data_IF_502723673612
#
_entry.id   IF_502723673612
#
_cell.length_a   1.000
_cell.length_b   1.000
_cell.length_c   1.000
_cell.angle_alpha   90.00
_cell.angle_beta   90.00
_cell.angle_gamma   90.00
#
_symmetry.space_group_name_H-M   'P 1'
#
loop_
_entity.id
_entity.type
_entity.pdbx_description
1 polymer ?
#
# COMPACT_ATOMS: atom_id res chain seq x y z
N UNK A 1 -7.08 20.17 -17.39
CA UNK A 1 -6.38 20.26 -16.40
C UNK A 1 -5.23 18.96 -16.56
N UNK A 2 -4.12 19.02 -16.63
CA UNK A 2 -2.64 18.22 -17.53
C UNK A 2 -1.81 18.43 -16.45
N UNK A 3 -1.54 17.30 -16.32
CA UNK A 3 -0.68 16.22 -15.23
C UNK A 3 0.67 15.93 -16.13
N UNK A 4 1.42 17.00 -16.31
CA UNK A 4 3.00 16.32 -16.58
C UNK A 4 4.02 15.91 -16.23
N UNK A 5 3.89 14.46 -15.61
CA UNK A 5 5.09 13.86 -14.94
C UNK A 5 6.74 14.80 -14.64
N UNK A 6 7.29 14.98 -13.78
CA UNK A 6 8.73 15.07 -14.19
C UNK A 6 9.48 14.25 -15.41
N UNK A 7 10.55 14.08 -16.21
CA UNK A 7 11.12 13.58 -17.09
C UNK A 7 11.83 13.22 -15.80
N UNK A 8 12.05 12.10 -15.30
CA UNK A 8 13.06 11.51 -15.05
C UNK A 8 13.77 10.47 -15.40
N UNK A 9 15.43 11.07 -15.65
CA UNK A 9 16.45 10.25 -16.83
C UNK A 9 16.57 8.89 -15.74
N UNK A 10 15.33 7.79 -16.38
CA UNK A 10 15.90 6.61 -15.96
C UNK A 10 16.86 5.85 -16.33
N UNK A 11 18.15 5.85 -16.38
CA UNK A 11 19.26 5.39 -17.00
C UNK A 11 19.16 3.59 -16.54
N UNK A 12 18.36 2.70 -17.18
CA UNK A 12 18.48 1.59 -17.56
C UNK A 12 18.91 0.30 -16.01
N UNK A 13 17.51 0.25 -15.57
CA UNK A 13 17.46 -0.99 -14.40
C UNK A 13 15.47 -0.93 -13.43
N UNK A 14 14.97 -0.07 -14.08
CA UNK A 14 13.70 -0.17 -13.14
C UNK A 14 13.24 -1.25 -12.67
N UNK A 15 13.55 -2.12 -13.35
CA UNK A 15 11.93 -3.93 -13.31
C UNK A 15 12.46 -4.07 -12.09
N UNK A 16 13.81 -4.37 -11.71
CA UNK A 16 14.53 -4.53 -9.82
C UNK A 16 14.11 -3.74 -8.78
N UNK A 17 14.22 -2.96 -9.18
CA UNK A 17 14.17 -1.91 -8.04
C UNK A 17 12.71 -1.55 -7.52
N UNK A 18 11.64 -1.78 -8.04
CA UNK A 18 9.82 -1.66 -8.07
C UNK A 18 9.59 -3.09 -7.40
N UNK A 19 10.01 -4.27 -8.15
CA UNK A 19 9.60 -5.81 -7.34
C UNK A 19 10.43 -6.11 -6.24
N UNK A 20 11.76 -5.35 -6.05
CA UNK A 20 12.45 -5.58 -4.46
C UNK A 20 11.61 -4.57 -3.53
N UNK A 21 11.18 -3.01 -3.91
CA UNK A 21 10.56 -2.75 -3.21
C UNK A 21 8.80 -3.02 -2.84
N UNK A 22 8.38 -3.35 -3.55
CA UNK A 22 6.86 -3.96 -3.46
C UNK A 22 7.14 -5.20 -2.79
N UNK A 23 8.18 -6.06 -2.69
CA UNK A 23 8.78 -7.37 -1.86
C UNK A 23 9.47 -7.06 -0.55
N UNK A 24 10.17 -6.00 -0.25
CA UNK A 24 10.53 -5.71 1.30
C UNK A 24 9.24 -5.26 2.19
N UNK A 25 8.14 -4.25 1.07
CA UNK A 25 6.87 -4.08 1.97
C UNK A 25 6.17 -4.80 2.24
N UNK A 26 5.94 -5.69 1.60
CA UNK A 26 5.31 -6.64 1.89
C UNK A 26 5.87 -7.86 3.16
N UNK A 27 6.48 -7.93 2.67
CA UNK A 27 7.45 -8.59 4.27
C UNK A 27 7.22 -8.06 5.56
N UNK A 28 7.84 -7.04 4.87
CA UNK A 28 7.28 -5.90 6.71
C UNK A 28 6.21 -6.07 7.21
N UNK A 29 5.13 -5.69 6.43
CA UNK A 29 3.30 -5.72 6.64
C UNK A 29 3.30 -7.42 7.22
N UNK A 30 4.02 -8.12 6.87
CA UNK A 30 3.62 -9.17 6.86
C UNK A 30 4.25 -10.10 8.46
N UNK A 31 5.52 -9.35 9.05
CA UNK A 31 6.74 -9.54 9.84
C UNK A 31 5.73 -8.47 11.30
N UNK A 32 5.47 -7.56 10.60
CA UNK A 32 4.73 -6.16 11.72
C UNK A 32 3.22 -6.48 12.17
N UNK A 33 2.65 -6.69 11.00
CA UNK A 33 0.95 -6.23 11.16
C UNK A 33 0.15 -6.97 12.25
N UNK A 34 -0.06 -6.55 12.94
CA UNK A 34 -1.09 -7.63 13.65
C UNK A 34 -2.78 -7.82 12.96
N UNK A 35 -2.62 -7.87 12.05
CA UNK A 35 -3.91 -8.31 10.99
C UNK A 35 -3.90 -8.76 9.83
N UNK A 36 -4.66 -9.50 9.17
CA UNK A 36 -4.58 -10.05 8.18
C UNK A 36 -4.22 -8.72 6.61
N UNK A 37 -3.04 -9.25 6.01
CA UNK A 37 -2.92 -9.08 4.87
C UNK A 37 -3.07 -9.38 3.94
N UNK A 38 -3.46 -10.42 3.17
CA UNK A 38 -3.87 -11.22 2.28
C UNK A 38 -4.64 -10.40 1.24
N UNK A 39 -6.11 -10.01 1.87
CA UNK A 39 -6.33 -9.10 1.18
C UNK A 39 -6.43 -7.61 0.39
N UNK A 40 -5.04 -7.65 0.63
CA UNK A 40 -4.02 -6.15 0.07
C UNK A 40 -3.09 -6.23 -0.97
N UNK A 41 -3.52 -5.56 -2.08
CA UNK A 41 -2.91 -5.39 -3.34
C UNK A 41 -2.04 -4.73 -3.59
N UNK A 42 -0.76 -4.91 -4.26
CA UNK A 42 0.45 -4.08 -4.62
C UNK A 42 0.99 -3.36 -5.73
N UNK A 43 1.15 -2.66 -6.31
CA UNK A 43 1.09 -1.75 -7.69
C UNK A 43 2.41 -0.44 -7.75
N UNK A 44 2.75 -0.59 -8.54
CA UNK A 44 3.44 0.54 -9.27
C UNK A 44 3.01 1.77 -9.92
N UNK A 45 2.69 2.81 -9.56
CA UNK A 45 2.16 4.09 -10.03
C UNK A 45 3.17 5.00 -11.01
N UNK A 46 3.78 4.21 -11.81
CA UNK A 46 4.94 5.21 -11.78
C UNK A 46 6.60 5.11 -10.37
N UNK A 47 6.43 6.25 -9.83
CA UNK A 47 7.47 5.78 -8.83
C UNK A 47 6.57 5.94 -7.69
N UNK A 48 5.47 6.15 -7.59
CA UNK A 48 4.69 5.60 -6.41
C UNK A 48 3.83 4.20 -5.94
N UNK A 49 3.94 3.64 -4.84
CA UNK A 49 3.64 2.48 -4.37
C UNK A 49 2.06 2.31 -4.48
N UNK A 50 1.06 1.89 -5.11
CA UNK A 50 -0.31 1.74 -4.54
C UNK A 50 -0.29 0.95 -3.30
N UNK A 51 -1.67 0.78 -2.73
CA UNK A 51 -1.24 -0.11 -1.66
C UNK A 51 -2.71 -0.31 -1.58
N UNK A 52 -3.60 -1.04 -2.00
CA UNK A 52 -5.09 -0.85 -2.17
C UNK A 52 -5.86 -2.28 -1.80
N UNK A 53 -6.83 -2.54 -0.63
CA UNK A 53 -7.74 -3.53 -0.31
C UNK A 53 -8.41 -3.61 0.86
N UNK A 54 -8.82 -4.79 1.72
CA UNK A 54 -9.40 -4.29 2.45
C UNK A 54 -9.14 -4.96 3.43
N UNK A 55 -8.70 -4.56 4.93
CA UNK A 55 -8.28 -4.65 6.16
C UNK A 55 -8.91 -5.05 7.07
N UNK A 56 -9.76 -6.01 7.89
CA UNK A 56 -10.68 -6.56 8.47
C UNK A 56 -9.61 -5.58 10.33
N UNK A 57 -8.96 -4.59 9.99
CA UNK A 57 -8.48 -3.74 11.44
C UNK A 57 -9.09 -1.98 11.36
N UNK A 58 -9.22 -1.35 12.47
CA UNK A 58 -9.15 -0.08 12.71
C UNK A 58 -7.44 0.60 12.43
N UNK A 59 -7.76 1.44 11.82
CA UNK A 59 -6.40 2.28 11.68
C UNK A 59 -5.21 1.68 10.96
N UNK A 60 -5.89 0.07 10.19
CA UNK A 60 -4.98 -0.02 9.50
C UNK A 60 -4.12 0.71 7.91
N UNK A 61 -4.78 1.68 7.67
CA UNK A 61 -4.28 2.30 6.83
C UNK A 61 -3.38 3.00 7.27
N UNK A 62 -3.17 3.76 8.99
CA UNK A 62 -2.28 4.32 9.19
C UNK A 62 -0.98 3.82 9.35
N UNK A 63 -1.46 2.43 10.47
CA UNK A 63 -0.13 1.13 9.97
C UNK A 63 0.82 1.40 9.27
N UNK A 64 0.31 0.72 7.85
CA UNK A 64 0.22 0.22 6.51
C UNK A 64 1.17 1.45 5.71
N UNK A 65 0.86 2.90 6.28
CA UNK A 65 1.15 4.15 5.40
C UNK A 65 2.60 4.70 6.34
N UNK A 66 2.55 4.10 7.35
CA UNK A 66 3.89 4.19 8.10
C UNK A 66 5.39 3.11 7.48
N UNK A 67 4.74 2.00 7.73
CA UNK A 67 5.70 0.97 7.92
C UNK A 67 6.26 1.21 6.06
N UNK A 68 5.30 1.45 4.92
CA UNK A 68 5.25 1.44 3.58
C UNK A 68 6.31 2.84 3.58
N UNK A 69 6.13 4.11 4.20
CA UNK A 69 6.96 5.17 4.41
C UNK A 69 8.54 4.83 5.07
N UNK A 70 8.57 4.31 5.92
CA UNK A 70 9.62 3.75 6.42
C UNK A 70 10.59 3.56 4.99
N UNK A 71 10.29 2.48 4.34
CA UNK A 71 11.18 1.22 3.43
C UNK A 71 10.90 2.35 2.22
N UNK A 72 10.07 2.92 1.85
CA UNK A 72 9.82 3.73 0.44
C UNK A 72 10.81 5.29 -0.11
N UNK A 73 10.10 5.64 1.34
CA UNK A 73 10.23 6.91 1.65
C UNK A 73 8.78 7.92 1.58
N UNK A 74 9.08 8.92 2.44
CA UNK A 74 7.64 9.97 2.49
C UNK A 74 7.83 10.62 1.04
N UNK A 75 6.28 10.63 0.52
CA UNK A 75 5.58 11.29 -0.43
C UNK A 75 5.26 9.87 -1.72
N UNK A 76 6.01 9.04 -1.73
CA UNK A 76 6.09 7.68 -2.70
C UNK A 76 5.39 6.76 -2.42
N UNK A 77 4.38 7.03 -1.18
CA UNK A 77 3.23 5.72 -1.04
C UNK A 77 1.78 6.72 -1.41
N UNK A 78 0.56 5.62 -2.24
CA UNK A 78 -0.24 5.41 -1.88
C UNK A 78 -1.27 4.67 -1.03
N UNK A 79 -1.72 4.62 -0.05
CA UNK A 79 -2.98 3.94 0.34
C UNK A 79 -4.41 3.84 0.29
N UNK A 80 -5.35 3.50 -0.01
CA UNK A 80 -5.94 2.72 -0.36
C UNK A 80 -7.08 1.68 0.31
N UNK A 81 -6.35 1.57 1.75
CA UNK A 81 -7.05 0.28 2.38
C UNK A 81 -8.49 0.98 3.13
N UNK A 82 -9.28 -0.08 3.10
CA UNK A 82 -10.59 0.10 3.57
C UNK A 82 -11.03 -1.00 4.95
N UNK A 83 -11.84 -0.62 5.88
CA UNK A 83 -12.03 -1.66 7.03
C UNK A 83 -13.44 -1.77 6.47
N UNK A 84 -13.76 -2.50 6.04
CA UNK A 84 -15.39 -3.11 6.53
C UNK A 84 -15.89 -2.92 7.61
N UNK A 85 -16.81 -1.66 7.66
CA UNK A 85 -17.65 -1.52 8.58
C UNK A 85 -18.92 -2.84 8.71
N UNK A 86 -18.14 -3.86 9.76
CA UNK A 86 -19.15 -5.00 10.16
C UNK A 86 -20.34 -4.13 9.82
N UNK A 87 -21.28 -5.02 9.34
CA UNK A 87 -22.73 -4.41 9.57
C UNK A 87 -23.45 -4.51 10.91
N UNK A 88 -23.94 -3.51 12.05
CA UNK A 88 -24.36 -4.53 13.07
C UNK A 88 -26.05 -4.36 13.14
N UNK A 89 -26.02 -5.25 12.06
CA UNK A 89 -27.93 -5.34 11.98
C UNK A 89 -28.20 -6.34 10.81
N UNK A 90 -28.11 -7.36 10.59
CA UNK A 90 -28.52 -8.52 10.11
C UNK A 90 -29.95 -9.48 11.35
N UNK A 91 -30.09 -8.80 12.05
CA UNK A 91 -31.52 -8.99 12.62
C UNK A 91 -32.69 -9.32 12.12
N UNK A 92 -32.90 -9.89 10.81
CA UNK A 92 -34.65 -10.20 10.49
C UNK A 92 -34.99 -11.59 11.20
N UNK A 93 -35.90 -11.47 11.82
CA UNK A 93 -36.91 -12.55 12.36
C UNK A 93 -37.89 -12.93 11.37
#
# INVERSE_FOLDING_TARGET
MILIPPEFDSLGGEGSDASGLIASIKYALAAEAPFDIQNISFSMLGNIVLIDGLVDAPDADEFIRRVAQDIAGEGRILVRVSCPKGDPGGETH
#
